data_IF_061494617038
#
_entry.id   IF_061494617038
#
_cell.length_a   1.000
_cell.length_b   1.000
_cell.length_c   1.000
_cell.angle_alpha   90.00
_cell.angle_beta   90.00
_cell.angle_gamma   90.00
#
_symmetry.space_group_name_H-M   'P 1'
#
loop_
_entity.id
_entity.type
_entity.pdbx_description
1 polymer ?
#
# COMPACT_ATOMS: atom_id res chain seq x y z
N UNK A 1 11.44 10.43 4.46
CA UNK A 1 10.66 10.25 3.10
C UNK A 1 10.51 8.49 2.96
N UNK A 2 9.59 7.79 2.30
CA UNK A 2 9.75 6.89 1.98
C UNK A 2 10.69 5.79 2.06
N UNK A 3 11.32 6.30 0.85
CA UNK A 3 12.83 5.75 1.17
C UNK A 3 13.63 5.46 2.38
N UNK A 4 13.64 6.45 3.09
CA UNK A 4 14.50 6.38 4.14
C UNK A 4 13.89 5.80 5.44
N UNK A 5 12.81 5.33 5.39
CA UNK A 5 12.02 4.86 6.36
C UNK A 5 12.47 3.21 6.09
N UNK A 6 12.31 3.19 4.55
CA UNK A 6 12.36 1.63 3.88
C UNK A 6 13.93 1.04 4.41
N UNK A 7 15.06 2.17 4.47
CA UNK A 7 16.56 1.54 4.82
C UNK A 7 16.42 1.86 6.31
N UNK A 8 15.73 2.08 7.25
CA UNK A 8 15.94 1.81 8.69
C UNK A 8 15.91 0.55 8.95
N UNK A 9 16.31 -0.13 10.15
CA UNK A 9 16.17 -1.07 10.74
C UNK A 9 14.52 -1.34 11.42
N UNK A 10 13.90 -2.33 10.63
CA UNK A 10 12.53 -2.22 11.83
C UNK A 10 12.25 -3.17 12.72
N UNK A 11 13.48 -3.78 13.20
CA UNK A 11 13.73 -4.43 14.75
C UNK A 11 14.11 -3.63 15.68
N UNK A 12 14.54 -2.70 15.52
CA UNK A 12 14.97 -1.39 16.29
C UNK A 12 14.33 -0.27 16.45
N UNK A 13 13.47 -0.08 15.28
CA UNK A 13 12.58 1.27 15.26
C UNK A 13 10.83 0.70 15.98
N UNK A 14 10.97 1.35 16.91
CA UNK A 14 10.32 1.33 18.28
C UNK A 14 8.50 2.37 17.55
N UNK A 15 8.57 3.26 17.27
CA UNK A 15 8.09 4.67 16.91
C UNK A 15 8.56 5.68 15.83
N UNK A 16 7.70 6.51 15.23
CA UNK A 16 8.41 7.25 14.35
C UNK A 16 7.35 8.73 14.75
N UNK A 17 8.49 9.60 14.42
CA UNK A 17 8.16 11.22 15.31
C UNK A 17 8.54 11.50 13.85
N UNK A 18 7.32 12.66 13.02
CA UNK A 18 7.69 13.55 12.01
C UNK A 18 7.31 14.88 12.41
N UNK A 19 7.53 15.51 12.09
CA UNK A 19 7.93 17.10 11.96
C UNK A 19 6.40 17.87 10.93
N UNK A 20 6.72 17.02 10.09
CA UNK A 20 5.39 17.59 9.43
C UNK A 20 5.20 16.47 8.49
N UNK A 21 4.25 16.44 7.60
CA UNK A 21 3.58 14.55 6.86
C UNK A 21 1.66 14.61 7.63
N UNK A 22 0.95 14.54 6.29
CA UNK A 22 -0.46 14.33 6.57
C UNK A 22 -0.60 12.72 7.02
N UNK A 23 -1.82 12.84 7.90
CA UNK A 23 -2.10 11.23 8.11
C UNK A 23 -2.18 10.38 7.11
N UNK A 24 -2.31 10.98 5.83
CA UNK A 24 -2.22 10.26 4.37
C UNK A 24 -0.44 10.16 3.47
N UNK A 25 0.40 10.52 3.99
CA UNK A 25 1.60 10.90 3.66
C UNK A 25 2.17 9.23 3.65
N UNK A 26 2.78 9.06 2.66
CA UNK A 26 3.57 7.86 2.11
C UNK A 26 4.56 7.23 3.44
N UNK A 27 4.68 7.70 3.99
CA UNK A 27 6.10 7.34 5.64
C UNK A 27 4.49 7.29 6.15
N UNK A 28 3.68 7.97 6.74
CA UNK A 28 2.68 7.36 7.66
C UNK A 28 2.10 6.35 6.97
N UNK A 29 1.62 6.00 5.89
CA UNK A 29 1.16 4.92 5.54
C UNK A 29 1.85 3.91 5.70
N UNK A 30 3.16 3.46 5.15
CA UNK A 30 4.30 2.92 5.70
C UNK A 30 4.62 2.50 7.23
N UNK A 31 4.58 3.51 7.80
CA UNK A 31 4.78 3.07 9.11
C UNK A 31 3.73 2.11 9.60
N UNK A 32 2.39 2.06 9.44
CA UNK A 32 1.38 1.56 9.95
C UNK A 32 1.09 0.58 9.80
N UNK A 33 1.65 0.28 8.37
CA UNK A 33 1.47 -1.29 8.12
C UNK A 33 2.63 -2.03 8.50
N UNK A 34 3.54 -1.75 8.50
CA UNK A 34 4.76 -2.36 9.61
C UNK A 34 4.45 -2.21 11.13
N UNK A 35 3.27 -2.00 11.44
CA UNK A 35 2.65 -1.50 12.25
C UNK A 35 3.69 -0.90 13.71
N UNK A 36 4.03 0.11 13.25
CA UNK A 36 4.90 1.16 14.00
C UNK A 36 4.53 2.35 14.31
N UNK A 37 3.88 2.97 15.49
CA UNK A 37 3.19 3.60 16.26
C UNK A 37 4.18 5.20 15.56
N UNK A 38 3.01 5.80 14.79
CA UNK A 38 3.56 7.59 14.42
C UNK A 38 2.73 8.53 14.60
N UNK A 39 3.56 9.55 14.96
CA UNK A 39 2.79 10.80 15.11
C UNK A 39 3.33 11.86 13.73
N UNK A 40 2.48 12.60 13.88
CA UNK A 40 2.68 13.77 12.47
C UNK A 40 2.60 14.88 13.47
N UNK A 41 3.10 15.84 12.78
CA UNK A 41 2.80 17.46 13.57
C UNK A 41 3.78 17.59 14.82
N UNK A 42 5.09 16.89 15.11
CA UNK A 42 5.15 16.78 16.76
C UNK A 42 6.57 17.76 16.52
N UNK A 43 6.46 18.78 17.31
CA UNK A 43 7.82 19.70 17.49
C UNK A 43 9.19 18.78 18.28
N UNK A 44 9.65 18.80 16.81
CA UNK A 44 10.69 18.07 17.20
C UNK A 44 11.69 18.51 18.03
N UNK A 45 11.79 19.99 18.14
CA UNK A 45 12.88 20.97 18.55
C UNK A 45 12.81 20.93 20.38
N UNK A 46 11.47 21.14 20.53
CA UNK A 46 11.05 20.59 22.00
C UNK A 46 11.18 18.78 22.26
N UNK A 47 11.81 18.16 21.65
CA UNK A 47 11.88 16.78 21.82
C UNK A 47 13.97 16.37 22.21
N UNK A 48 14.87 17.46 21.87
CA UNK A 48 16.13 17.25 21.47
C UNK A 48 16.83 16.91 23.02
N UNK A 49 16.33 17.45 24.39
CA UNK A 49 16.78 16.63 25.49
C UNK A 49 16.35 16.03 25.69
N UNK A 50 15.59 15.15 25.19
CA UNK A 50 14.76 13.56 25.67
C UNK A 50 15.89 12.24 24.40
N UNK A 51 16.93 13.42 23.47
CA UNK A 51 17.67 12.29 22.67
C UNK A 51 18.15 11.05 23.82
N UNK A 52 18.41 10.24 23.53
CA UNK A 52 19.17 9.21 24.08
C UNK A 52 18.54 8.67 25.66
N UNK A 53 17.68 9.07 25.57
CA UNK A 53 16.56 8.25 26.84
C UNK A 53 15.10 8.62 26.39
N UNK A 54 14.40 7.40 27.24
CA UNK A 54 13.52 6.51 27.46
C UNK A 54 12.45 7.19 27.08
N UNK A 55 11.32 7.24 25.72
CA UNK A 55 9.97 8.39 26.41
C UNK A 55 9.04 7.14 25.78
N UNK A 56 7.74 7.42 25.60
CA UNK A 56 6.53 6.86 25.38
C UNK A 56 6.11 7.44 24.42
N UNK A 57 5.42 6.67 23.10
CA UNK A 57 4.54 7.05 22.41
C UNK A 57 3.06 6.35 22.16
N UNK A 58 2.07 7.30 22.11
CA UNK A 58 0.68 6.58 22.53
C UNK A 58 0.18 7.34 21.01
N UNK A 59 0.09 6.36 19.87
CA UNK A 59 -0.57 6.66 18.76
C UNK A 59 -2.25 6.66 19.11
N UNK A 60 -2.62 5.98 19.96
CA UNK A 60 -4.18 6.57 20.38
C UNK A 60 -4.63 7.51 20.77
N UNK A 61 -3.70 8.41 22.04
CA UNK A 61 -3.76 9.68 22.27
C UNK A 61 -3.26 10.69 21.72
N UNK A 62 -2.54 10.18 20.78
CA UNK A 62 -1.87 11.33 19.91
C UNK A 62 -1.05 12.12 20.89
N UNK A 63 -0.47 11.36 21.37
CA UNK A 63 0.56 12.10 22.53
C UNK A 63 2.13 11.58 22.63
N UNK A 64 3.18 12.38 23.42
CA UNK A 64 4.64 11.92 23.79
C UNK A 64 4.85 12.17 25.37
N UNK A 65 5.28 11.23 25.85
CA UNK A 65 5.64 11.25 27.25
C UNK A 65 6.89 11.49 27.39
N UNK A 66 7.38 12.32 27.94
CA UNK A 66 8.95 12.72 28.40
C UNK A 66 8.42 12.31 29.96
N UNK A 67 10.30 12.04 30.32
CA UNK A 67 10.33 12.06 31.83
C UNK A 67 9.16 11.26 32.60
N UNK A 68 8.88 9.94 31.71
CA UNK A 68 7.54 9.35 32.54
C UNK A 68 8.21 9.00 34.19
N UNK A 69 7.22 9.64 34.97
CA UNK A 69 6.93 9.06 36.92
C UNK A 69 6.68 7.58 36.65
N UNK A 70 7.12 6.82 37.41
CA UNK A 70 7.02 5.21 38.27
C UNK A 70 5.68 5.52 37.45
N UNK A 71 4.03 5.71 37.80
CA UNK A 71 3.13 5.48 37.64
C UNK A 71 3.03 5.47 35.77
N UNK A 72 3.57 6.46 35.34
CA UNK A 72 3.40 6.16 33.90
C UNK A 72 3.75 4.90 33.38
N UNK A 73 4.81 5.19 33.64
CA UNK A 73 5.92 3.95 32.89
C UNK A 73 5.01 2.37 33.05
N UNK A 74 4.48 2.35 34.69
CA UNK A 74 3.97 1.03 34.69
C UNK A 74 2.32 1.15 34.56
N UNK A 75 2.04 1.99 33.72
CA UNK A 75 0.45 2.37 32.92
C UNK A 75 0.95 1.48 31.69
N UNK A 76 2.30 2.12 30.85
CA UNK A 76 2.54 1.78 29.51
C UNK A 76 2.89 0.09 29.13
N UNK A 77 4.35 -0.14 30.77
CA UNK A 77 4.15 -1.59 30.51
C UNK A 77 3.35 -2.66 30.66
N UNK A 78 2.17 -2.11 31.31
CA UNK A 78 0.84 -2.96 31.58
C UNK A 78 0.29 -3.04 30.43
N UNK A 79 0.10 -1.78 29.39
CA UNK A 79 -1.04 -1.84 28.40
C UNK A 79 -0.13 -2.81 27.35
N UNK A 80 1.36 -2.81 27.22
CA UNK A 80 2.11 -3.20 26.17
C UNK A 80 2.16 -5.06 26.60
N UNK A 81 1.91 -5.45 27.90
CA UNK A 81 1.84 -6.85 28.63
C UNK A 81 -0.08 -7.47 28.16
N UNK A 82 -0.69 -6.40 27.68
CA UNK A 82 -1.76 -7.09 27.73
C UNK A 82 -2.27 -6.57 25.92
N UNK A 83 -1.47 -6.13 25.04
CA UNK A 83 -1.47 -5.59 23.83
C UNK A 83 -0.44 -7.42 23.40
N UNK A 84 0.34 -7.72 24.05
CA UNK A 84 1.38 -9.28 23.66
C UNK A 84 0.49 -9.94 23.95
N UNK A 85 -0.48 -10.47 24.69
CA UNK A 85 -1.02 -11.71 25.58
C UNK A 85 -2.28 -11.55 24.54
N UNK A 86 -2.80 -10.45 24.13
CA UNK A 86 -4.07 -10.62 23.14
C UNK A 86 -3.31 -11.11 21.58
N UNK A 87 -1.99 -10.80 21.30
CA UNK A 87 -1.67 -10.98 20.31
C UNK A 87 -1.04 -12.77 20.28
N UNK A 88 -0.78 -12.93 21.23
CA UNK A 88 -0.42 -14.51 21.19
C UNK A 88 -1.85 -15.19 21.28
N UNK A 89 -3.04 -14.88 21.98
CA UNK A 89 -3.93 -15.18 21.69
C UNK A 89 -4.60 -15.37 20.60
N UNK A 90 -4.68 -14.44 20.10
CA UNK A 90 -5.05 -14.15 18.56
C UNK A 90 -4.65 -15.06 17.43
N UNK A 91 -3.07 -15.38 17.65
CA UNK A 91 -2.02 -16.24 16.78
C UNK A 91 -2.26 -17.04 16.22
N UNK A 92 -3.38 -18.03 17.16
CA UNK A 92 -4.40 -19.03 16.57
C UNK A 92 -5.21 -19.37 15.33
N UNK A 93 -5.15 -17.76 15.14
CA UNK A 93 -6.13 -17.27 13.99
C UNK A 93 -5.32 -16.74 12.76
N UNK A 94 -4.43 -16.84 12.50
CA UNK A 94 -3.65 -16.35 11.27
C UNK A 94 -3.32 -17.61 10.07
N UNK A 95 -3.13 -18.94 10.40
CA UNK A 95 -3.84 -19.78 9.14
C UNK A 95 -4.97 -20.20 9.44
N UNK A 96 -5.83 -19.52 9.99
CA UNK A 96 -7.47 -20.15 9.64
C UNK A 96 -8.14 -18.96 8.81
N UNK A 97 -9.30 -20.52 7.96
CA UNK A 97 -10.06 -19.48 7.01
C UNK A 97 -10.97 -18.57 8.00
N UNK A 98 -11.42 -17.61 7.34
CA UNK A 98 -12.79 -16.61 8.20
C UNK A 98 -13.59 -17.27 7.71
N UNK A 99 -14.48 -17.21 8.65
CA UNK A 99 -15.96 -18.24 8.65
C UNK A 99 -16.55 -17.75 9.88
N UNK A 100 -17.91 -17.21 9.30
CA UNK A 100 -19.02 -16.99 10.52
C UNK A 100 -19.18 -17.91 11.37
N UNK A 101 -20.40 -17.65 12.16
CA UNK A 101 -19.99 -18.63 13.63
C UNK A 101 -21.25 -19.59 12.56
N UNK A 102 -21.63 -19.58 11.50
CA UNK A 102 -22.92 -20.50 10.84
C UNK A 102 -21.91 -21.15 9.64
N UNK A 103 -20.71 -21.08 9.34
CA UNK A 103 -19.79 -21.40 8.63
C UNK A 103 -20.05 -21.28 7.48
N UNK A 104 -20.66 -19.36 6.68
CA UNK A 104 -20.23 -19.00 6.21
C UNK A 104 -19.03 -18.50 5.73
N UNK A 105 -18.12 -18.79 4.48
CA UNK A 105 -16.95 -18.79 4.19
C UNK A 105 -16.55 -17.22 3.66
N UNK A 106 -15.71 -16.08 4.52
CA UNK A 106 -15.50 -14.64 3.98
C UNK A 106 -14.18 -14.42 3.91
N UNK A 107 -13.59 -14.47 2.38
CA UNK A 107 -11.90 -14.03 2.27
C UNK A 107 -11.73 -12.68 3.12
N UNK A 108 -11.01 -12.73 4.04
CA UNK A 108 -9.60 -11.86 4.66
C UNK A 108 -8.91 -11.24 4.08
N UNK A 109 -8.94 -10.27 2.99
CA UNK A 109 -7.36 -9.72 2.23
C UNK A 109 -7.08 -8.21 2.68
N UNK A 110 -5.76 -8.29 2.47
CA UNK A 110 -5.23 -7.59 3.10
C UNK A 110 -5.25 -5.92 1.78
N UNK A 111 -5.47 -4.55 2.17
CA UNK A 111 -4.76 -3.63 1.23
C UNK A 111 -3.59 -3.03 1.84
N UNK A 112 -2.83 -3.02 0.16
CA UNK A 112 -1.20 -2.54 0.09
C UNK A 112 -1.50 -1.38 -0.40
N UNK A 113 -0.12 -0.55 -0.35
CA UNK A 113 0.14 0.60 -1.51
C UNK A 113 1.61 0.20 -1.86
N UNK A 114 2.44 -0.53 -1.86
CA UNK A 114 3.80 -1.04 -1.65
C UNK A 114 4.02 -2.44 -1.55
N UNK A 115 4.72 -2.94 -2.51
CA UNK A 115 5.03 -4.40 -2.52
C UNK A 115 5.40 -5.00 -1.49
N UNK A 116 6.32 -4.13 -0.63
CA UNK A 116 7.01 -4.37 0.95
C UNK A 116 5.98 -5.08 1.75
N UNK A 117 4.83 -4.41 1.98
CA UNK A 117 3.57 -4.31 2.69
C UNK A 117 3.08 -5.99 2.57
N UNK A 118 3.33 -6.67 1.34
CA UNK A 118 2.80 -8.05 1.00
C UNK A 118 3.06 -9.10 2.09
N UNK A 119 4.46 -9.01 2.43
CA UNK A 119 4.82 -9.69 3.41
C UNK A 119 4.74 -9.74 4.58
N UNK A 120 4.51 -8.62 5.59
CA UNK A 120 3.58 -8.50 6.42
C UNK A 120 2.39 -8.79 6.44
N UNK A 121 1.52 -8.37 5.65
CA UNK A 121 -0.19 -8.73 5.06
C UNK A 121 -0.43 -10.35 5.19
N UNK A 122 0.65 -11.20 4.46
CA UNK A 122 1.04 -12.71 4.34
C UNK A 122 0.81 -13.21 6.05
N UNK A 123 1.86 -12.37 6.31
CA UNK A 123 2.22 -12.84 7.80
C UNK A 123 1.53 -12.67 9.10
N UNK A 124 0.28 -11.74 8.62
CA UNK A 124 -0.36 -11.75 9.42
C UNK A 124 -2.03 -12.09 9.17
N UNK A 125 -1.52 -13.53 8.38
CA UNK A 125 -2.93 -14.23 7.89
C UNK A 125 -3.72 -13.82 7.10
N UNK A 126 -3.47 -12.18 5.75
CA UNK A 126 -3.70 -12.32 4.79
C UNK A 126 -4.16 -13.64 3.95
N UNK A 127 -5.33 -13.55 3.61
CA UNK A 127 -5.71 -14.97 2.56
C UNK A 127 -5.48 -14.32 0.97
N UNK A 128 -4.81 -13.26 1.00
CA UNK A 128 -4.82 -12.35 -0.26
C UNK A 128 -4.50 -10.75 -0.33
N UNK A 129 -4.40 -10.33 -0.98
CA UNK A 129 -3.97 -8.79 -1.10
C UNK A 129 -5.42 -8.61 -2.07
N UNK A 130 -6.15 -8.06 -1.70
CA UNK A 130 -7.79 -7.50 -2.25
C UNK A 130 -7.51 -5.90 -2.50
N UNK A 131 -6.78 -5.31 -2.68
CA UNK A 131 -5.94 -4.04 -3.30
C UNK A 131 -4.56 -3.38 -2.88
N UNK A 132 -4.20 -3.96 -4.23
CA UNK A 132 -2.34 -3.30 -4.22
C UNK A 132 -3.10 -2.16 -5.01
N UNK A 133 -2.98 -0.89 -4.53
CA UNK A 133 -2.99 0.75 -4.79
C UNK A 133 -1.67 1.18 -5.38
N UNK A 134 -1.57 1.37 -6.74
CA UNK A 134 -0.32 1.67 -7.35
C UNK A 134 -0.19 3.18 -7.63
N UNK A 135 -1.02 3.86 -7.21
CA UNK A 135 -1.03 5.44 -7.50
C UNK A 135 0.69 6.11 -6.93
N UNK A 136 1.14 5.30 -5.68
CA UNK A 136 2.23 5.77 -5.32
C UNK A 136 3.64 5.40 -6.08
N UNK A 137 3.57 4.62 -7.00
CA UNK A 137 4.50 4.32 -7.69
C UNK A 137 4.53 5.28 -8.82
N UNK A 138 3.65 6.07 -8.75
CA UNK A 138 3.09 7.33 -9.96
C UNK A 138 3.87 8.55 -9.35
N UNK A 139 3.76 8.97 -8.17
CA UNK A 139 4.02 10.23 -7.45
C UNK A 139 5.23 10.08 -6.53
N UNK A 140 5.38 11.42 -6.23
CA UNK A 140 6.75 11.76 -5.65
C UNK A 140 7.89 11.35 -6.51
N UNK A 141 7.80 11.78 -7.97
CA UNK A 141 9.23 11.67 -8.88
C UNK A 141 9.15 12.44 -9.97
N UNK A 142 9.84 12.51 -10.95
CA UNK A 142 10.46 13.31 -11.98
C UNK A 142 9.81 12.92 -13.47
N UNK A 143 9.54 11.27 -13.71
CA UNK A 143 8.69 11.00 -14.47
C UNK A 143 7.87 9.66 -14.26
N UNK A 144 7.57 9.28 -15.30
CA UNK A 144 6.88 7.75 -14.79
C UNK A 144 7.53 6.96 -14.88
N UNK A 145 7.06 5.62 -14.10
CA UNK A 145 7.84 4.32 -13.80
C UNK A 145 7.76 3.46 -15.15
N UNK A 146 8.98 2.87 -15.92
CA UNK A 146 9.22 2.16 -16.80
C UNK A 146 8.26 0.91 -16.72
N UNK A 147 7.98 0.18 -18.03
CA UNK A 147 7.22 -1.59 -17.69
C UNK A 147 8.24 -2.50 -16.97
N UNK A 148 9.39 -2.72 -17.09
CA UNK A 148 10.52 -3.21 -16.29
C UNK A 148 10.56 -3.02 -14.74
N UNK A 149 10.42 -1.65 -14.01
CA UNK A 149 9.89 -1.54 -12.86
C UNK A 149 9.06 -1.92 -11.87
N UNK A 150 8.19 -1.48 -13.23
CA UNK A 150 6.67 -1.95 -12.37
C UNK A 150 6.72 -3.22 -12.41
N UNK A 151 6.93 -4.07 -13.24
CA UNK A 151 6.91 -5.88 -13.27
C UNK A 151 7.80 -5.64 -12.24
N UNK A 152 8.57 -5.05 -11.65
CA UNK A 152 9.69 -5.88 -10.53
C UNK A 152 8.68 -5.53 -9.43
N UNK A 153 8.17 -4.74 -9.37
CA UNK A 153 7.31 -4.48 -7.88
C UNK A 153 6.28 -5.55 -7.88
N UNK A 154 5.73 -5.97 -8.85
CA UNK A 154 4.65 -6.66 -9.08
C UNK A 154 4.83 -8.39 -8.85
N UNK A 155 5.83 -8.64 -9.02
CA UNK A 155 7.18 -9.58 -8.48
C UNK A 155 7.33 -10.03 -7.11
N UNK A 156 7.53 -8.94 -6.83
CA UNK A 156 8.47 -8.10 -5.21
C UNK A 156 7.08 -8.93 -4.64
N UNK A 157 5.67 -8.22 -4.96
CA UNK A 157 4.68 -8.51 -3.82
C UNK A 157 3.72 -9.83 -4.14
N UNK A 158 4.40 -10.39 -5.57
CA UNK A 158 4.13 -11.73 -5.51
C UNK A 158 4.76 -13.07 -5.08
N UNK A 159 6.00 -12.57 -5.14
CA UNK A 159 7.10 -13.21 -3.87
C UNK A 159 6.48 -14.20 -2.48
N UNK A 160 5.57 -13.00 -1.89
CA UNK A 160 5.53 -13.25 -0.19
C UNK A 160 3.76 -13.96 -0.58
N UNK A 161 3.20 -13.85 -1.63
CA UNK A 161 1.91 -14.43 -1.95
C UNK A 161 1.85 -15.98 -1.83
N UNK A 162 3.23 -16.96 -2.07
CA UNK A 162 3.18 -18.18 -2.01
C UNK A 162 1.55 -18.63 -2.59
N UNK A 163 1.09 -18.74 -3.86
CA UNK A 163 0.13 -18.87 -4.45
C UNK A 163 -1.46 -18.52 -4.78
N UNK A 164 -1.19 -17.80 -3.37
CA UNK A 164 -2.54 -16.44 -3.23
C UNK A 164 -2.46 -15.23 -3.74
N UNK A 165 -3.81 -15.19 -4.28
CA UNK A 165 -3.97 -13.92 -5.37
C UNK A 165 -4.20 -12.47 -4.56
N UNK A 166 -3.17 -11.66 -5.65
CA UNK A 166 -3.26 -10.21 -5.52
C UNK A 166 -4.00 -9.37 -6.90
N UNK A 167 -4.84 -8.39 -6.05
CA UNK A 167 -5.58 -7.67 -7.29
C UNK A 167 -4.83 -6.52 -6.72
N UNK A 168 -4.42 -6.01 -8.47
CA UNK A 168 -3.35 -4.77 -9.00
C UNK A 168 -4.78 -4.01 -9.20
N UNK A 169 -5.34 -2.51 -8.50
CA UNK A 169 -5.57 -1.57 -9.24
C UNK A 169 -4.81 -0.93 -9.82
N UNK A 170 -5.59 -0.41 -11.50
CA UNK A 170 -4.57 0.58 -11.91
C UNK A 170 -4.70 1.98 -11.55
N UNK A 171 -3.94 2.58 -11.90
CA UNK A 171 -3.56 4.01 -11.42
C UNK A 171 -5.03 4.92 -11.34
N UNK A 172 -5.27 4.74 -10.34
CA UNK A 172 -6.28 6.25 -10.08
C UNK A 172 -5.30 7.88 -9.73
N UNK A 173 -5.04 8.43 -10.51
CA UNK A 173 -4.48 9.39 -10.32
C UNK A 173 -5.50 10.24 -10.93
N UNK A 174 -5.10 11.41 -10.87
CA UNK A 174 -5.98 12.85 -10.83
C UNK A 174 -6.88 13.33 -9.92
N UNK A 175 -7.18 14.31 -9.70
CA UNK A 175 -7.63 14.73 -8.64
C UNK A 175 -7.07 15.45 -7.63
N UNK A 176 -7.23 14.67 -6.62
CA UNK A 176 -6.65 15.43 -5.08
C UNK A 176 -4.97 15.16 -4.88
N UNK A 177 -4.48 14.06 -6.41
CA UNK A 177 -3.40 13.27 -6.94
C UNK A 177 -2.30 13.96 -7.62
N UNK A 178 -1.60 14.68 -7.13
CA UNK A 178 -0.97 15.49 -8.19
C UNK A 178 0.06 14.80 -8.81
N UNK A 179 0.64 14.63 -9.62
CA UNK A 179 1.49 13.93 -10.77
C UNK A 179 2.26 15.06 -11.37
N UNK A 180 3.17 15.59 -11.00
CA UNK A 180 3.72 16.96 -11.47
C UNK A 180 4.37 17.09 -13.21
N UNK A 181 4.72 15.36 -13.59
CA UNK A 181 5.11 15.45 -14.90
C UNK A 181 4.11 14.80 -16.41
N UNK A 182 2.74 14.72 -15.40
CA UNK A 182 1.59 14.41 -16.02
C UNK A 182 1.13 15.64 -16.62
N UNK A 183 1.30 16.99 -16.25
CA UNK A 183 0.43 18.29 -16.28
C UNK A 183 -0.98 18.34 -16.50
N UNK A 184 -1.56 17.28 -15.52
CA UNK A 184 -3.10 17.14 -15.48
C UNK A 184 -3.79 18.42 -15.02
N UNK A 185 -4.92 19.05 -15.34
CA UNK A 185 -4.90 20.15 -15.48
C UNK A 185 -5.98 20.27 -14.15
N UNK A 186 -5.70 21.67 -13.34
CA UNK A 186 -6.56 21.61 -11.97
C UNK A 186 -8.43 21.99 -12.22
N UNK A 187 -8.88 21.41 -11.43
CA UNK A 187 -10.00 21.61 -11.61
C UNK A 187 -10.57 22.23 -10.42
N UNK A 188 -12.18 22.98 -10.63
CA UNK A 188 -12.82 23.02 -9.38
C UNK A 188 -13.04 22.06 -8.43
N UNK A 189 -13.96 20.83 -8.92
CA UNK A 189 -13.92 19.63 -8.26
C UNK A 189 -13.34 18.20 -8.35
N UNK A 190 -12.04 18.28 -8.17
CA UNK A 190 -10.75 16.96 -8.48
C UNK A 190 -11.45 15.71 -8.13
N UNK A 191 -12.34 15.58 -7.49
CA UNK A 191 -13.31 14.22 -6.68
C UNK A 191 -14.32 14.01 -7.77
N UNK A 192 -15.01 14.71 -8.58
CA UNK A 192 -15.79 14.55 -9.77
C UNK A 192 -15.23 14.55 -11.09
N UNK A 193 -14.29 14.90 -11.09
CA UNK A 193 -13.28 15.07 -12.23
C UNK A 193 -12.42 14.08 -12.71
N UNK A 194 -11.52 14.58 -13.86
CA UNK A 194 -10.62 13.91 -14.61
C UNK A 194 -9.91 12.97 -13.60
N UNK A 195 -9.91 12.03 -13.74
CA UNK A 195 -9.55 10.83 -12.54
C UNK A 195 -9.65 9.66 -12.88
N UNK A 196 -8.37 8.51 -12.88
CA UNK A 196 -8.46 7.01 -12.74
C UNK A 196 -8.96 6.89 -14.58
N UNK A 197 -9.89 5.75 -14.57
CA UNK A 197 -10.11 5.49 -15.81
C UNK A 197 -10.38 6.44 -17.24
N UNK A 198 -10.76 7.61 -16.24
CA UNK A 198 -11.10 9.43 -17.65
C UNK A 198 -10.12 9.46 -18.01
N UNK A 199 -8.51 8.92 -17.44
CA UNK A 199 -8.16 10.02 -18.11
C UNK A 199 -6.56 8.80 -18.90
N UNK A 200 -7.27 7.43 -18.66
CA UNK A 200 -6.59 6.37 -19.82
C UNK A 200 -6.27 6.54 -21.18
N UNK A 201 -7.71 7.83 -22.08
CA UNK A 201 -7.75 7.60 -23.11
C UNK A 201 -6.41 8.89 -23.94
N UNK A 202 -5.94 9.74 -22.62
CA UNK A 202 -5.28 10.71 -23.17
C UNK A 202 -3.37 10.18 -22.87
N UNK A 203 -3.50 9.14 -21.74
CA UNK A 203 -2.64 8.47 -21.17
C UNK A 203 -1.69 7.13 -21.68
N UNK A 204 -2.81 6.83 -22.67
CA UNK A 204 -2.91 5.83 -23.21
C UNK A 204 -1.26 4.63 -22.96
N UNK A 205 -0.33 5.13 -23.43
CA UNK A 205 1.04 4.87 -23.70
C UNK A 205 1.45 4.15 -21.79
N UNK A 206 0.73 5.27 -20.90
CA UNK A 206 0.80 4.71 -19.52
C UNK A 206 0.10 3.57 -18.87
N UNK A 207 -1.45 3.77 -19.39
CA UNK A 207 -1.77 2.25 -19.07
C UNK A 207 -1.51 1.40 -19.93
N UNK A 208 -0.99 1.44 -21.38
CA UNK A 208 -0.70 0.00 -21.77
C UNK A 208 0.28 -0.42 -20.94
N UNK A 209 1.79 0.45 -20.84
CA UNK A 209 2.82 0.38 -19.72
C UNK A 209 2.63 -0.49 -18.56
N UNK A 210 1.39 -0.31 -17.83
CA UNK A 210 0.83 -0.47 -16.28
C UNK A 210 0.16 -2.02 -16.80
N UNK A 211 -0.66 -2.31 -17.76
CA UNK A 211 -0.96 -3.12 -18.29
C UNK A 211 -0.17 -4.39 -18.99
N UNK A 212 1.20 -3.75 -19.67
CA UNK A 212 2.08 -4.79 -19.77
C UNK A 212 2.58 -5.57 -18.60
N UNK A 213 2.98 -4.45 -17.88
CA UNK A 213 3.81 -4.70 -16.50
C UNK A 213 3.21 -6.35 -15.44
N UNK A 214 1.62 -5.57 -15.29
CA UNK A 214 0.71 -6.85 -14.47
C UNK A 214 0.79 -8.25 -15.61
N UNK A 215 0.25 -7.72 -16.26
CA UNK A 215 0.56 -9.15 -17.14
C UNK A 215 1.97 -10.10 -17.54
N UNK A 216 3.03 -9.53 -17.66
CA UNK A 216 4.20 -9.94 -17.40
C UNK A 216 4.32 -10.53 -16.10
N UNK A 217 3.92 -10.03 -15.22
CA UNK A 217 4.67 -10.60 -13.55
C UNK A 217 3.20 -11.88 -13.20
N UNK A 218 2.22 -11.54 -13.86
CA UNK A 218 1.66 -12.68 -13.69
C UNK A 218 1.75 -13.97 -14.01
N UNK A 219 2.71 -13.91 -15.11
CA UNK A 219 3.47 -15.97 -15.10
C UNK A 219 3.80 -15.94 -14.01
N UNK A 220 4.27 -15.37 -12.84
CA UNK A 220 4.96 -15.70 -11.54
C UNK A 220 3.82 -16.26 -10.64
N UNK A 221 2.62 -15.10 -10.40
CA UNK A 221 1.79 -16.10 -9.61
C UNK A 221 0.36 -15.19 -9.96
N UNK A 222 -0.88 -15.49 -8.91
CA UNK A 222 -2.04 -15.21 -9.48
C UNK A 222 -2.52 -13.25 -8.95
N UNK A 223 -2.66 -12.79 -10.35
CA UNK A 223 -2.58 -11.50 -10.81
C UNK A 223 -3.92 -11.20 -10.67
N UNK A 224 -4.61 -10.40 -10.12
CA UNK A 224 -6.04 -9.84 -11.23
C UNK A 224 -5.83 -8.61 -10.77
N UNK A 225 -6.75 -8.13 -12.16
CA UNK A 225 -6.76 -6.56 -12.66
C UNK A 225 -8.12 -5.97 -12.43
N UNK A 226 -7.98 -4.24 -11.37
CA UNK A 226 -9.14 -4.02 -11.35
C UNK A 226 -8.47 -2.34 -11.95
N UNK A 227 -10.04 -1.78 -12.33
CA UNK A 227 -10.20 -0.50 -12.61
C UNK A 227 -10.81 0.17 -12.06
N UNK A 228 -10.16 1.32 -11.22
CA UNK A 228 -11.11 2.41 -10.45
C UNK A 228 -12.17 3.04 -11.48
N UNK A 229 -13.11 3.71 -10.66
CA UNK A 229 -13.79 4.77 -11.15
C UNK A 229 -14.36 4.75 -12.55
N UNK A 230 -15.14 3.00 -13.06
CA UNK A 230 -15.70 2.86 -14.09
C UNK A 230 -16.92 3.73 -13.53
N UNK A 231 -17.58 4.48 -14.56
CA UNK A 231 -19.32 4.85 -14.90
C UNK A 231 -19.96 4.09 -16.05
N UNK A 232 -19.53 4.01 -16.93
CA UNK A 232 -20.27 3.54 -18.00
C UNK A 232 -19.93 1.86 -18.54
N UNK A 233 -20.47 1.26 -19.58
CA UNK A 233 -20.18 0.23 -20.40
C UNK A 233 -18.85 -0.09 -21.35
N UNK A 234 -19.14 1.42 -22.01
CA UNK A 234 -18.29 1.89 -22.80
C UNK A 234 -16.68 2.29 -21.93
N UNK A 235 -16.49 2.04 -21.24
CA UNK A 235 -15.18 2.12 -20.72
C UNK A 235 -14.73 1.08 -20.16
N UNK A 236 -15.43 -0.05 -19.90
CA UNK A 236 -15.56 -1.54 -19.67
C UNK A 236 -15.06 -1.93 -21.36
N UNK A 237 -15.58 -1.73 -22.21
CA UNK A 237 -15.08 -2.19 -23.63
C UNK A 237 -13.59 -2.28 -23.79
N UNK A 238 -13.69 -0.81 -23.64
CA UNK A 238 -12.06 0.15 -23.88
C UNK A 238 -11.04 -0.90 -23.62
N UNK A 239 -10.98 -0.92 -21.87
CA UNK A 239 -10.02 -1.36 -20.97
C UNK A 239 -10.08 -2.95 -21.59
N UNK A 240 -10.99 -3.48 -21.68
CA UNK A 240 -10.91 -4.87 -22.65
C UNK A 240 -9.97 -5.01 -23.53
N UNK A 241 -10.61 -4.03 -24.41
CA UNK A 241 -9.45 -3.74 -25.75
C UNK A 241 -8.06 -3.69 -25.47
N UNK A 242 -8.07 -2.30 -24.71
CA UNK A 242 -6.46 -2.09 -24.33
C UNK A 242 -5.81 -3.75 -23.56
N UNK A 243 -6.20 -4.71 -22.55
CA UNK A 243 -5.77 -5.47 -22.06
C UNK A 243 -5.34 -6.77 -22.91
N UNK A 244 -6.61 -6.47 -24.36
CA UNK A 244 -6.26 -7.92 -25.32
C UNK A 244 -4.93 -7.03 -25.96
N UNK A 245 -5.26 -6.04 -26.50
CA UNK A 245 -4.00 -5.76 -27.60
C UNK A 245 -2.50 -5.90 -26.57
N UNK A 246 -2.64 -5.41 -25.28
CA UNK A 246 -1.48 -5.71 -24.40
C UNK A 246 -0.73 -7.51 -24.80
N UNK A 247 -2.05 -7.83 -24.29
CA UNK A 247 -1.85 -9.35 -24.34
C UNK A 247 -1.47 -9.92 -25.75
N UNK A 248 -1.87 -9.55 -26.90
CA UNK A 248 -1.61 -9.73 -28.25
C UNK A 248 0.29 -9.07 -28.23
N UNK A 249 0.49 -8.04 -27.84
CA UNK A 249 2.08 -7.46 -27.89
C UNK A 249 3.16 -8.40 -27.06
N UNK A 250 2.74 -9.07 -26.02
CA UNK A 250 3.37 -9.77 -25.25
C UNK A 250 3.70 -11.43 -26.22
N UNK A 251 2.57 -11.55 -26.57
CA UNK A 251 2.70 -12.98 -26.89
C UNK A 251 3.63 -12.76 -28.53
N UNK A 252 3.61 -11.82 -29.20
CA UNK A 252 4.31 -11.25 -30.52
C UNK A 252 6.01 -11.13 -30.13
N UNK A 253 6.01 -10.32 -28.82
CA UNK A 253 7.65 -10.35 -28.26
C UNK A 253 7.87 -11.96 -27.52
N UNK A 254 7.23 -12.91 -27.28
CA UNK A 254 7.51 -14.16 -27.01
C UNK A 254 7.65 -13.79 -25.33
N UNK A 255 7.10 -13.50 -25.18
CA UNK A 255 7.02 -12.49 -23.44
C UNK A 255 6.05 -13.53 -22.61
N UNK A 256 6.54 -14.27 -21.39
CA UNK A 256 4.83 -15.12 -20.86
C UNK A 256 4.62 -14.30 -20.17
N UNK A 257 2.98 -15.08 -19.99
CA UNK A 257 2.02 -14.28 -18.66
C UNK A 257 0.93 -14.91 -18.86
N UNK A 258 0.41 -14.95 -17.63
CA UNK A 258 -1.24 -16.16 -17.64
C UNK A 258 -1.91 -15.32 -18.32
N UNK A 259 -2.52 -16.25 -19.45
CA UNK A 259 -3.79 -16.06 -20.43
C UNK A 259 -5.11 -15.92 -19.37
N UNK A 260 -5.51 -16.18 -18.53
CA UNK A 260 -6.42 -16.27 -18.21
C UNK A 260 -7.29 -14.74 -17.61
#
# INVERSE_FOLDING_TARGET
>A
TPSQFLELDKNHLKGLLLKSGGTTSHTVILARSFNIPTLVGVDIDALTPWQHQTIYIDGNAGAIVVEPGEAVARYYQQEARVQDALREQQRVWLTQQARTADGIRIEIAANIAHSVEAQAAFGNGAEGVGLFRTEMLYMDRTSAPGESELYNIFCQALESANGRSIIVRTMDIGGDKPVDYLNIPAEANPFLGYRAVRIYEEYASLFTTQLRSILRASAHGSLKIMIPMISSMEEILWVKEKLAEAKQQLRNEHIPFDEK
#
